data_IF_692976559377
#
_entry.id   IF_692976559377
#
_cell.length_a   1.000
_cell.length_b   1.000
_cell.length_c   1.000
_cell.angle_alpha   90.00
_cell.angle_beta   90.00
_cell.angle_gamma   90.00
#
_symmetry.space_group_name_H-M   'P 1'
#
loop_
_entity.id
_entity.type
_entity.pdbx_description
1 polymer ?
#
# COMPACT_ATOMS: atom_id res chain seq x y z
N UNK A 1 9.53 7.96 23.28
CA UNK A 1 10.43 8.23 21.87
C UNK A 1 9.98 9.27 21.09
N UNK A 2 9.96 10.30 20.51
CA UNK A 2 9.52 10.57 19.87
C UNK A 2 9.76 10.19 17.96
N UNK A 3 8.81 10.36 16.83
CA UNK A 3 8.62 9.90 15.62
C UNK A 3 10.26 10.80 14.56
N UNK A 4 11.50 9.88 14.60
CA UNK A 4 12.12 10.98 13.97
C UNK A 4 12.06 11.85 13.23
N UNK A 5 10.78 11.72 11.85
CA UNK A 5 10.65 12.11 10.47
C UNK A 5 9.72 13.76 11.39
N UNK A 6 9.17 14.63 10.54
CA UNK A 6 8.37 15.95 10.56
C UNK A 6 6.97 15.62 10.22
N UNK A 7 6.63 14.59 10.52
CA UNK A 7 5.09 14.15 10.19
C UNK A 7 3.99 15.13 10.47
N UNK A 8 4.00 16.26 11.34
CA UNK A 8 3.08 16.99 11.84
C UNK A 8 3.02 18.05 10.41
N UNK A 9 4.17 18.14 9.44
CA UNK A 9 4.22 18.15 8.41
C UNK A 9 3.17 18.10 7.42
N UNK A 10 2.85 16.94 7.17
CA UNK A 10 1.88 16.54 6.55
C UNK A 10 0.34 17.32 6.19
N UNK A 11 0.33 18.05 5.34
CA UNK A 11 -1.16 18.08 4.59
C UNK A 11 -2.10 17.47 4.24
N UNK A 12 -3.03 17.24 4.65
CA UNK A 12 -3.99 16.53 3.86
C UNK A 12 -4.83 17.51 2.80
N UNK A 13 -4.96 16.73 2.10
CA UNK A 13 -5.15 17.58 0.16
C UNK A 13 -6.66 16.95 -0.13
N UNK A 14 -7.24 17.74 -0.18
CA UNK A 14 -8.92 18.00 -0.58
C UNK A 14 -8.81 17.95 -1.94
N UNK A 15 -9.46 17.19 -2.68
CA UNK A 15 -9.95 16.22 -4.19
C UNK A 15 -11.09 16.62 -4.45
N UNK A 16 -11.68 16.64 -5.37
CA UNK A 16 -12.86 17.04 -5.99
C UNK A 16 -13.17 16.33 -7.43
N UNK A 17 -14.48 15.60 -7.57
CA UNK A 17 -14.34 14.54 -9.03
C UNK A 17 -14.99 15.69 -10.23
N UNK A 18 -14.88 17.08 -9.76
CA UNK A 18 -15.62 18.09 -10.99
C UNK A 18 -14.06 18.53 -11.14
N UNK A 19 -13.42 18.47 -10.79
CA UNK A 19 -11.89 19.65 -10.88
C UNK A 19 -11.06 18.40 -11.71
N UNK A 20 -10.77 18.88 -13.05
CA UNK A 20 -10.24 17.93 -14.13
C UNK A 20 -8.66 18.15 -13.85
N UNK A 21 -8.15 18.75 -13.54
CA UNK A 21 -6.82 19.34 -12.88
C UNK A 21 -6.03 19.43 -12.02
N UNK A 22 -5.20 19.39 -10.98
CA UNK A 22 -4.65 19.37 -9.80
C UNK A 22 -4.34 21.05 -10.18
N UNK A 23 -4.15 21.89 -8.77
CA UNK A 23 -4.05 23.46 -8.90
C UNK A 23 -2.59 23.48 -8.53
N UNK A 24 -1.60 23.95 -8.82
CA UNK A 24 -0.06 24.02 -8.35
C UNK A 24 -0.42 23.95 -6.89
N UNK A 25 -1.06 24.52 -6.40
CA UNK A 25 -0.65 24.32 -4.51
C UNK A 25 -1.60 22.70 -4.47
N UNK A 26 -2.27 22.35 -5.13
CA UNK A 26 -2.71 20.84 -4.88
C UNK A 26 -1.09 19.89 -4.74
N UNK A 27 -0.71 20.09 -5.92
CA UNK A 27 0.16 19.07 -6.49
C UNK A 27 1.36 19.27 -5.82
N UNK A 28 1.64 20.37 -5.51
CA UNK A 28 3.01 20.89 -4.57
C UNK A 28 2.61 20.34 -3.12
N UNK A 29 1.65 20.11 -2.60
CA UNK A 29 0.91 19.50 -1.35
C UNK A 29 1.03 18.12 -1.29
N UNK A 30 0.43 17.39 -2.61
CA UNK A 30 0.76 16.18 -2.99
C UNK A 30 2.03 15.23 -2.74
N UNK A 31 2.99 16.11 -4.02
CA UNK A 31 4.22 15.27 -4.06
C UNK A 31 5.23 16.11 -2.23
N UNK A 32 4.73 16.78 -1.27
CA UNK A 32 5.44 16.87 -0.40
C UNK A 32 4.65 15.28 0.38
N UNK A 33 3.63 15.59 0.55
CA UNK A 33 3.13 14.44 1.80
C UNK A 33 3.70 13.30 0.89
N UNK A 34 3.81 12.90 -0.52
CA UNK A 34 4.61 11.96 -1.23
C UNK A 34 5.76 11.32 -0.80
N UNK A 35 6.70 12.37 -0.63
CA UNK A 35 7.68 12.51 -0.50
C UNK A 35 7.98 11.93 1.57
N UNK A 36 7.41 12.67 2.58
CA UNK A 36 7.35 12.54 3.39
C UNK A 36 6.76 11.07 3.66
N UNK A 37 5.95 10.65 3.25
CA UNK A 37 5.50 9.43 3.29
C UNK A 37 6.11 8.03 3.36
N UNK A 38 7.06 8.45 1.70
CA UNK A 38 7.57 7.13 1.38
C UNK A 38 9.02 6.92 2.56
N UNK A 39 9.41 8.48 3.05
CA UNK A 39 10.28 8.59 3.72
C UNK A 39 10.20 7.72 4.96
N UNK A 40 8.97 7.86 5.73
CA UNK A 40 8.58 7.44 6.57
C UNK A 40 8.40 5.99 6.52
N UNK A 41 7.88 5.22 5.87
CA UNK A 41 7.72 3.91 5.02
C UNK A 41 8.95 3.07 5.09
N UNK A 42 9.94 3.82 4.69
CA UNK A 42 11.41 3.51 4.61
C UNK A 42 12.01 3.38 5.99
N UNK A 43 11.58 4.53 6.92
CA UNK A 43 12.24 4.60 8.09
C UNK A 43 11.83 3.40 9.19
N UNK A 44 10.75 3.40 9.27
CA UNK A 44 9.93 2.49 10.49
C UNK A 44 9.80 0.95 9.85
N UNK A 45 9.88 0.76 8.81
CA UNK A 45 10.21 -0.54 8.35
C UNK A 45 11.18 -1.19 8.49
N UNK A 46 12.22 -0.32 8.01
CA UNK A 46 14.06 -0.29 8.54
C UNK A 46 14.45 -0.89 9.81
N UNK A 47 13.86 0.57 10.27
CA UNK A 47 13.99 0.00 12.40
C UNK A 47 12.77 -0.75 13.05
N UNK A 48 12.15 -1.76 11.98
CA UNK A 48 11.37 -3.21 12.22
C UNK A 48 12.74 -4.32 12.45
N UNK A 49 13.24 -3.87 10.86
CA UNK A 49 14.36 -4.77 10.18
C UNK A 49 15.99 -4.67 11.45
N UNK A 50 16.26 -3.84 11.38
CA UNK A 50 17.48 -3.18 12.94
C UNK A 50 17.16 -4.35 13.82
N UNK A 51 15.46 -4.25 14.68
CA UNK A 51 15.07 -4.77 15.85
C UNK A 51 14.94 -6.63 15.33
N UNK A 52 15.79 -6.86 14.31
CA UNK A 52 15.46 -8.38 13.86
C UNK A 52 13.90 -8.66 13.65
N UNK A 53 13.02 -7.97 13.00
CA UNK A 53 11.61 -7.85 12.67
C UNK A 53 11.54 -8.08 11.02
N UNK A 54 11.02 -8.94 10.25
CA UNK A 54 11.03 -8.87 9.35
C UNK A 54 9.58 -8.19 8.81
N UNK A 55 9.25 -7.94 7.43
CA UNK A 55 8.50 -7.09 7.00
C UNK A 55 8.50 -6.72 5.60
N UNK A 56 8.05 -5.92 5.04
CA UNK A 56 8.02 -5.51 3.79
C UNK A 56 7.77 -4.00 3.48
N UNK A 57 8.72 -3.11 2.17
CA UNK A 57 8.45 -2.11 1.82
C UNK A 57 8.09 -1.38 1.18
N UNK A 58 8.72 -2.39 0.11
CA UNK A 58 8.50 -1.59 -1.69
C UNK A 58 7.17 -1.60 -1.80
N UNK A 59 6.32 -2.10 -2.02
CA UNK A 59 4.77 -2.12 -2.63
C UNK A 59 4.08 -1.12 -1.59
N UNK A 60 4.72 -1.04 -0.37
CA UNK A 60 3.76 -0.13 0.33
C UNK A 60 4.47 1.38 0.20
N UNK A 61 5.49 1.70 -0.26
CA UNK A 61 6.18 2.85 -0.90
C UNK A 61 5.48 3.00 -2.02
N UNK A 62 5.71 2.16 -3.24
CA UNK A 62 4.69 1.79 -4.45
C UNK A 62 3.62 2.99 -4.06
N UNK A 63 2.44 2.65 -3.61
CA UNK A 63 1.28 2.52 -3.35
C UNK A 63 0.94 4.04 -2.93
N UNK A 64 1.93 4.85 -2.30
CA UNK A 64 1.70 6.09 -2.05
C UNK A 64 1.23 7.16 -3.06
N UNK A 65 1.48 7.33 -4.08
CA UNK A 65 0.60 8.03 -4.84
C UNK A 65 -1.02 7.98 -4.69
N UNK A 66 -1.02 6.23 -5.21
CA UNK A 66 -2.50 6.35 -5.53
C UNK A 66 -3.38 6.25 -4.39
N UNK A 67 -2.87 6.15 -3.22
CA UNK A 67 -4.02 5.91 -1.69
C UNK A 67 -3.65 7.32 -1.76
N UNK A 68 -2.69 8.36 -1.36
CA UNK A 68 -3.22 9.67 -1.32
C UNK A 68 -4.09 10.35 -2.25
N UNK A 69 -3.82 10.39 -3.21
CA UNK A 69 -5.19 10.94 -4.12
C UNK A 69 -6.77 10.22 -3.70
N UNK A 70 -6.84 8.97 -3.80
CA UNK A 70 -7.91 8.23 -3.25
C UNK A 70 -8.32 8.78 -1.98
N UNK A 71 -7.31 9.14 -1.00
CA UNK A 71 -7.98 9.93 0.79
C UNK A 71 -8.36 11.26 0.26
N UNK A 72 -7.62 11.92 -0.45
CA UNK A 72 -8.39 13.28 -1.02
C UNK A 72 -9.69 13.22 -1.79
N UNK A 73 -10.19 12.35 -2.42
CA UNK A 73 -11.14 12.37 -2.75
C UNK A 73 -12.28 12.20 -1.75
N UNK A 74 -11.81 11.24 -1.01
CA UNK A 74 -12.86 10.99 0.72
C UNK A 74 -12.86 12.04 1.34
N UNK A 75 -11.66 12.78 1.72
CA UNK A 75 -11.74 14.13 2.87
C UNK A 75 -12.42 14.96 2.22
N UNK A 76 -12.62 15.06 0.72
CA UNK A 76 -13.59 15.73 -0.14
C UNK A 76 -15.17 15.53 0.40
N UNK A 77 -15.33 14.99 0.88
CA UNK A 77 -17.19 13.86 0.72
C UNK A 77 -17.61 13.75 -0.47
N UNK A 78 -16.66 13.41 -1.51
CA UNK A 78 -17.32 12.29 -2.46
C UNK A 78 -17.74 11.52 -2.61
N UNK A 79 -18.38 11.12 -3.67
CA UNK A 79 -19.04 9.57 -3.21
C UNK A 79 -17.87 8.01 -3.25
N UNK A 80 -16.98 7.93 -2.63
CA UNK A 80 -15.90 6.94 -2.79
C UNK A 80 -16.14 6.28 -1.18
N UNK A 81 -16.12 5.21 -0.79
CA UNK A 81 -16.15 4.29 0.51
C UNK A 81 -15.04 5.10 1.03
N UNK A 82 -14.79 5.20 2.31
CA UNK A 82 -13.51 5.72 3.34
C UNK A 82 -12.82 4.61 3.86
N UNK A 83 -12.27 3.37 3.71
CA UNK A 83 -12.03 2.06 3.42
C UNK A 83 -10.68 1.93 1.83
N UNK A 84 -9.38 2.29 2.64
CA UNK A 84 -8.40 1.70 1.24
C UNK A 84 -8.46 0.01 1.50
N UNK A 85 -9.28 -0.49 0.97
CA UNK A 85 -8.65 -2.14 1.10
C UNK A 85 -7.77 -2.86 -0.12
N UNK A 86 -7.00 -3.29 0.69
CA UNK A 86 -5.90 -3.66 0.07
C UNK A 86 -5.13 -5.33 -0.47
N UNK A 87 -5.56 -5.74 -1.20
CA UNK A 87 -5.39 -7.19 -0.92
C UNK A 87 -4.33 -7.63 -1.33
N UNK A 88 -2.87 -6.85 -1.47
CA UNK A 88 -1.79 -7.38 -0.52
C UNK A 88 -1.35 -6.85 0.53
N UNK A 89 -1.91 -7.57 1.34
CA UNK A 89 -2.20 -7.64 3.10
C UNK A 89 -0.74 -7.25 3.24
N UNK A 90 0.22 -7.69 2.97
CA UNK A 90 1.84 -7.44 3.56
C UNK A 90 2.35 -5.83 3.01
N UNK A 91 1.60 -5.04 2.71
CA UNK A 91 1.91 -3.43 2.01
C UNK A 91 1.45 -2.89 3.29
N UNK A 92 0.80 -3.45 4.52
CA UNK A 92 0.01 -3.01 5.28
C UNK A 92 0.97 -1.45 6.10
N UNK A 93 1.98 -1.53 5.94
CA UNK A 93 2.85 0.00 6.22
C UNK A 93 2.29 1.12 5.98
N UNK A 94 1.97 1.08 4.76
CA UNK A 94 0.94 2.02 4.32
C UNK A 94 -0.09 2.45 5.38
N UNK A 95 -1.10 0.97 5.59
CA UNK A 95 -2.28 1.79 5.94
C UNK A 95 -2.02 2.25 7.85
N UNK A 96 -0.95 1.38 8.43
CA UNK A 96 -0.82 2.15 9.93
C UNK A 96 -0.15 3.29 9.56
N UNK A 97 0.58 4.26 8.62
CA UNK A 97 0.63 5.25 7.99
C UNK A 97 -0.25 6.18 7.69
N UNK A 98 -1.45 5.80 7.59
CA UNK A 98 -2.69 6.30 6.98
C UNK A 98 -3.17 7.01 8.26
N UNK A 99 -3.39 5.63 8.51
CA UNK A 99 -4.32 5.67 10.28
C UNK A 99 -3.59 6.59 11.33
N UNK A 100 -2.55 6.83 11.10
CA UNK A 100 -1.52 7.55 12.38
C UNK A 100 -1.95 9.39 11.60
N UNK A 101 -1.63 8.90 10.54
CA UNK A 101 -1.84 10.43 9.81
C UNK A 101 -3.62 11.43 10.09
N UNK A 102 -3.75 10.17 9.87
CA UNK A 102 -5.77 10.50 10.40
C UNK A 102 -6.22 10.45 11.83
N UNK A 103 -5.15 10.68 12.65
CA UNK A 103 -5.12 10.34 13.88
C UNK A 103 -5.95 9.54 14.56
N UNK A 104 -6.40 8.60 14.06
CA UNK A 104 -6.70 7.33 14.56
C UNK A 104 -5.65 6.73 15.69
N UNK A 105 -4.37 6.54 16.02
CA UNK A 105 -3.66 6.29 16.81
C UNK A 105 -2.41 7.62 17.11
N UNK A 106 -1.52 7.49 17.41
CA UNK A 106 -0.50 7.62 17.90
C UNK A 106 0.82 7.76 17.13
N UNK A 107 1.70 8.92 16.25
CA UNK A 107 2.26 8.54 15.45
C UNK A 107 3.73 7.72 16.01
N UNK A 108 3.95 7.69 17.18
CA UNK A 108 5.32 7.13 17.28
C UNK A 108 5.23 5.48 17.53
N UNK A 109 3.78 5.18 17.71
CA UNK A 109 2.81 3.91 17.48
C UNK A 109 3.76 2.86 16.75
N UNK A 110 4.20 4.02 15.04
CA UNK A 110 5.05 3.17 13.92
C UNK A 110 6.45 2.63 14.80
N UNK A 111 7.06 3.22 15.46
CA UNK A 111 7.99 3.23 15.91
C UNK A 111 7.95 1.47 16.57
N UNK A 112 6.51 0.84 16.98
CA UNK A 112 6.83 -0.52 17.30
C UNK A 112 5.82 -1.36 16.45
N UNK A 113 6.84 -0.72 14.95
CA UNK A 113 5.77 -1.80 13.82
C UNK A 113 6.59 -3.00 13.92
N UNK A 114 5.71 -4.25 13.71
CA UNK A 114 5.50 -5.41 14.16
C UNK A 114 6.14 -6.02 15.43
N UNK A 115 6.05 -5.22 16.18
CA UNK A 115 6.88 -5.85 18.03
C UNK A 115 5.24 -6.28 18.29
N UNK A 116 6.00 -7.24 19.46
CA UNK A 116 4.80 -8.36 19.37
C UNK A 116 3.92 -7.05 20.35
N UNK A 117 2.86 -7.49 20.78
CA UNK A 117 1.82 -6.98 21.97
C UNK A 117 2.02 -5.31 21.36
N UNK A 118 2.16 -4.95 20.44
CA UNK A 118 1.94 -3.45 19.77
C UNK A 118 0.80 -3.27 19.24
N UNK A 119 0.39 -4.36 18.41
CA UNK A 119 -0.70 -4.25 17.87
C UNK A 119 -0.60 -3.99 16.19
N UNK A 120 0.67 -4.03 15.97
CA UNK A 120 0.93 -3.76 14.61
C UNK A 120 1.47 -4.85 13.72
N UNK A 121 0.63 -5.28 13.44
CA UNK A 121 0.53 -6.81 13.07
C UNK A 121 1.76 -6.55 11.16
N UNK A 122 1.87 -7.83 10.96
CA UNK A 122 2.44 -8.24 9.60
C UNK A 122 1.52 -8.09 8.31
N UNK A 123 -0.02 -8.06 8.55
CA UNK A 123 -0.80 -7.86 7.67
C UNK A 123 -1.75 -7.21 8.20
N UNK A 124 -2.92 -6.57 7.62
CA UNK A 124 -4.04 -5.51 8.45
C UNK A 124 -4.79 -6.28 8.99
N UNK A 125 -4.67 -6.98 10.12
CA UNK A 125 -5.99 -6.99 11.07
C UNK A 125 -7.38 -5.93 11.46
N UNK A 126 -8.62 -6.25 11.17
CA UNK A 126 -9.40 -4.88 11.52
C UNK A 126 -9.28 -4.36 12.95
N UNK A 127 -9.53 -3.46 13.29
CA UNK A 127 -9.40 -2.89 14.51
C UNK A 127 -10.28 -0.94 14.38
N UNK A 128 -10.92 -1.32 14.75
CA UNK A 128 -11.28 0.09 13.74
C UNK A 128 -11.33 1.79 15.01
N UNK A 129 -10.84 0.92 15.99
CA UNK A 129 -10.51 1.69 17.15
C UNK A 129 -8.99 2.42 16.63
N UNK A 130 -8.65 2.13 15.61
CA UNK A 130 -6.93 2.03 15.16
C UNK A 130 -6.61 2.44 13.71
N UNK A 131 -8.21 2.83 12.91
CA UNK A 131 -8.24 2.91 11.50
C UNK A 131 -8.25 2.25 10.90
N UNK A 132 -8.10 0.56 11.21
CA UNK A 132 -7.92 -0.31 10.17
C UNK A 132 -9.73 -1.11 10.06
N UNK A 133 -9.55 -0.78 8.97
CA UNK A 133 -11.27 -1.59 8.82
C UNK A 133 -11.37 -2.75 7.98
N UNK A 134 -10.78 -3.49 7.85
CA UNK A 134 -10.79 -4.64 7.16
C UNK A 134 -9.32 -5.71 7.42
N UNK A 135 -9.30 -7.19 7.51
CA UNK A 135 -7.97 -7.90 7.10
C UNK A 135 -8.13 -8.62 6.15
N UNK A 136 -6.54 -8.55 5.56
CA UNK A 136 -6.22 -9.33 4.18
C UNK A 136 -5.09 -10.03 5.34
N UNK A 137 -4.42 -10.41 3.88
CA UNK A 137 -3.32 -11.42 4.42
C UNK A 137 -2.75 -12.79 3.17
N UNK A 138 -3.79 -13.22 2.85
CA UNK A 138 -3.37 -13.84 1.34
C UNK A 138 -4.24 -13.31 0.23
N UNK A 139 -3.35 -13.17 -1.10
CA UNK A 139 -3.95 -12.72 -2.16
C UNK A 139 -4.73 -13.62 -2.56
N UNK A 140 -5.69 -12.65 -3.88
CA UNK A 140 -6.86 -13.68 -4.36
C UNK A 140 -7.80 -14.03 -3.36
N UNK A 141 -7.87 -13.92 -2.12
CA UNK A 141 -9.18 -13.79 -1.39
C UNK A 141 -9.80 -11.96 -0.81
N UNK A 142 -9.54 -11.36 -1.01
CA UNK A 142 -10.23 -9.75 -0.67
C UNK A 142 -10.85 -9.50 -1.70
N UNK A 143 -10.92 -9.64 -2.69
CA UNK A 143 -11.15 -9.21 -4.00
C UNK A 143 -13.04 -9.45 -3.85
N UNK A 144 -13.24 -10.49 -3.79
CA UNK A 144 -14.51 -11.65 -3.60
C UNK A 144 -15.30 -10.36 -2.27
N UNK A 145 -14.39 -10.40 -0.88
CA UNK A 145 -15.08 -9.92 -0.16
C UNK A 145 -15.28 -8.40 -0.15
N UNK A 146 -15.06 -7.79 -0.97
CA UNK A 146 -14.87 -6.34 -1.22
C UNK A 146 -15.99 -6.59 -2.13
N UNK A 147 -16.13 -7.07 -3.46
CA UNK A 147 -17.19 -7.28 -4.36
C UNK A 147 -18.72 -7.65 -3.05
N UNK A 148 -18.68 -8.31 -2.30
CA UNK A 148 -19.51 -8.16 -1.39
C UNK A 148 -20.07 -6.80 -0.87
N UNK A 149 -19.19 -6.04 -0.77
CA UNK A 149 -18.93 -4.52 0.23
C UNK A 149 -19.68 -3.81 -1.50
N UNK A 150 -18.64 -3.66 -2.24
CA UNK A 150 -19.33 -3.28 -3.42
C UNK A 150 -21.08 -3.20 -3.35
N UNK A 151 -21.70 -4.44 -3.40
CA UNK A 151 -22.75 -4.61 -3.51
C UNK A 151 -23.58 -3.51 -2.61
N UNK A 152 -23.27 -4.03 -1.60
CA UNK A 152 -24.10 -2.94 -0.39
C UNK A 152 -23.80 -1.88 -0.28
N UNK A 153 -23.01 -1.32 -1.04
CA UNK A 153 -22.76 0.17 -1.05
C UNK A 153 -22.82 0.55 -2.89
N UNK A 154 -24.34 0.44 -3.60
CA UNK A 154 -24.05 0.89 -4.26
C UNK A 154 -24.08 2.06 -5.09
N UNK A 155 -24.03 3.11 -4.28
CA UNK A 155 -23.64 4.46 -4.42
C UNK A 155 -22.44 4.95 -4.26
N UNK A 156 -21.67 4.47 -3.97
CA UNK A 156 -20.39 4.73 -3.59
C UNK A 156 -19.24 4.07 -4.25
N UNK A 157 -18.15 4.21 -4.73
CA UNK A 157 -16.91 4.23 -5.51
C UNK A 157 -16.53 2.72 -4.68
N UNK A 158 -16.18 1.81 -4.37
CA UNK A 158 -15.48 0.75 -3.76
C UNK A 158 -14.08 0.62 -4.23
N UNK A 159 -12.83 1.29 -3.71
CA UNK A 159 -11.38 1.18 -4.21
C UNK A 159 -10.91 0.06 -3.59
N UNK A 160 -10.18 -0.92 -4.27
CA UNK A 160 -9.27 -2.04 -4.02
C UNK A 160 -7.83 -1.86 -4.64
N UNK A 161 -6.95 -1.65 -3.85
CA UNK A 161 -5.66 -1.54 -4.11
C UNK A 161 -5.21 -3.22 -4.38
N UNK A 162 -4.86 -3.63 -5.46
CA UNK A 162 -4.52 -4.95 -5.92
C UNK A 162 -2.44 -4.64 -6.35
N UNK A 163 -1.91 -5.66 -7.06
CA UNK A 163 -0.96 -5.85 -7.45
C UNK A 163 -0.39 -7.08 -8.66
N UNK A 164 0.40 -6.38 -9.45
CA UNK A 164 0.87 -7.42 -10.76
C UNK A 164 0.66 -9.02 -9.96
N UNK A 165 1.12 -9.58 -8.83
CA UNK A 165 1.50 -10.89 -8.09
C UNK A 165 -0.03 -11.22 -7.48
N UNK A 166 -1.16 -10.24 -7.07
CA UNK A 166 -2.28 -10.70 -6.54
C UNK A 166 -3.26 -11.31 -7.66
N UNK A 167 -2.98 -10.29 -8.96
CA UNK A 167 -3.33 -11.24 -10.72
C UNK A 167 -3.04 -12.29 -10.89
N UNK A 168 -2.13 -13.09 -10.29
CA UNK A 168 -1.87 -14.02 -10.59
C UNK A 168 -2.78 -15.61 -10.02
N UNK A 169 -3.75 -15.02 -8.99
CA UNK A 169 -4.46 -15.85 -8.65
C UNK A 169 -5.85 -16.04 -9.02
N UNK A 170 -6.36 -17.49 -9.09
CA UNK A 170 -7.88 -17.69 -9.17
C UNK A 170 -8.67 -17.11 -8.94
N UNK A 171 -8.80 -16.83 -7.78
CA UNK A 171 -9.80 -15.97 -6.88
C UNK A 171 -10.34 -14.61 -7.47
N UNK A 172 -8.86 -13.87 -7.78
CA UNK A 172 -9.06 -12.37 -8.31
C UNK A 172 -9.86 -12.64 -9.62
N UNK A 173 -9.50 -13.52 -10.79
CA UNK A 173 -10.16 -13.72 -11.94
C UNK A 173 -11.50 -14.45 -11.50
N UNK A 174 -12.01 -14.72 -10.60
CA UNK A 174 -13.42 -15.32 -10.03
C UNK A 174 -13.57 -13.93 -9.70
N UNK A 175 -13.21 -13.08 -8.78
CA UNK A 175 -13.94 -12.41 -8.45
C UNK A 175 -14.18 -11.18 -9.78
N UNK A 176 -13.20 -10.61 -10.17
CA UNK A 176 -13.39 -9.86 -11.76
C UNK A 176 -14.57 -10.21 -12.44
N UNK A 177 -14.79 -11.31 -12.85
CA UNK A 177 -15.61 -11.53 -13.73
C UNK A 177 -17.12 -12.08 -12.82
N UNK A 178 -17.49 -11.80 -11.29
CA UNK A 178 -18.34 -11.21 -10.75
C UNK A 178 -18.95 -10.05 -10.96
N UNK A 179 -17.84 -9.02 -10.72
CA UNK A 179 -17.65 -7.57 -10.47
C UNK A 179 -18.35 -7.40 -12.08
N UNK A 180 -17.82 -7.52 -12.83
CA UNK A 180 -18.00 -7.36 -14.31
C UNK A 180 -20.08 -7.62 -14.87
N UNK A 181 -20.07 -8.59 -13.67
CA UNK A 181 -21.42 -9.23 -14.05
C UNK A 181 -22.68 -8.85 -13.25
N UNK A 182 -22.05 -8.29 -12.22
CA UNK A 182 -23.02 -7.80 -11.42
C UNK A 182 -22.52 -6.06 -11.59
N UNK A 183 -21.94 -5.87 -12.25
CA UNK A 183 -21.64 -4.13 -12.65
C UNK A 183 -21.31 -3.23 -11.10
N UNK A 184 -20.38 -4.11 -10.47
CA UNK A 184 -20.21 -3.29 -9.17
C UNK A 184 -19.48 -1.63 -9.45
N UNK A 185 -20.02 -0.90 -8.86
CA UNK A 185 -19.08 0.17 -8.54
C UNK A 185 -17.66 0.48 -7.96
N UNK A 186 -16.83 -0.96 -8.90
CA UNK A 186 -15.11 -1.43 -7.69
C UNK A 186 -14.54 -0.02 -8.66
N UNK A 187 -13.99 -0.15 -8.33
CA UNK A 187 -12.49 0.64 -8.72
C UNK A 187 -11.34 -0.08 -7.94
N UNK A 188 -10.68 -0.76 -9.10
CA UNK A 188 -9.01 -1.95 -8.99
C UNK A 188 -8.14 -0.75 -8.72
N UNK A 189 -6.73 -0.78 -8.45
CA UNK A 189 -6.11 0.00 -8.48
C UNK A 189 -4.67 -1.08 -8.40
N UNK A 190 -3.70 -1.21 -9.20
CA UNK A 190 -2.86 -2.44 -9.26
C UNK A 190 -1.72 -1.68 -9.36
N UNK A 191 -0.94 -1.98 -8.18
CA UNK A 191 0.72 -1.54 -8.52
C UNK A 191 1.55 -2.72 -9.95
N UNK A 192 1.82 -2.30 -10.67
CA UNK A 192 2.34 -3.26 -11.75
C UNK A 192 4.18 -2.79 -11.93
N UNK A 193 4.78 -3.46 -10.83
CA UNK A 193 6.14 -2.99 -10.24
C UNK A 193 7.23 -4.37 -11.12
N UNK A 194 6.51 -4.92 -11.47
CA UNK A 194 7.14 -6.16 -11.77
C UNK A 194 7.91 -7.17 -10.62
N UNK A 195 7.82 -7.00 -9.51
CA UNK A 195 8.19 -7.95 -8.89
C UNK A 195 7.73 -7.94 -7.32
N UNK A 196 7.78 -9.48 -7.30
CA UNK A 196 7.01 -10.32 -6.44
C UNK A 196 7.83 -11.00 -5.50
N UNK A 197 7.57 -11.95 -4.32
CA UNK A 197 8.70 -12.64 -3.58
C UNK A 197 9.32 -13.51 -4.86
N UNK A 198 9.07 -13.99 -5.85
CA UNK A 198 9.37 -15.15 -6.46
C UNK A 198 10.01 -14.52 -7.30
N UNK A 199 10.56 -13.35 -7.57
CA UNK A 199 11.18 -12.37 -8.56
C UNK A 199 10.21 -11.84 -9.66
N UNK A 200 11.09 -11.58 -10.93
CA UNK A 200 10.08 -11.06 -11.76
C UNK A 200 9.02 -11.67 -12.64
N UNK A 201 7.56 -11.46 -12.45
CA UNK A 201 6.33 -11.54 -13.40
C UNK A 201 6.76 -12.12 -14.46
N UNK A 202 7.85 -10.83 -15.30
CA UNK A 202 8.48 -10.57 -16.46
C UNK A 202 8.78 -11.93 -16.74
N UNK A 203 9.43 -12.32 -16.04
CA UNK A 203 10.75 -13.60 -16.24
C UNK A 203 9.89 -15.08 -16.36
N UNK A 204 9.31 -15.38 -14.81
CA UNK A 204 8.88 -16.47 -15.09
C UNK A 204 6.92 -16.69 -15.23
N UNK A 205 6.55 -15.58 -16.19
CA UNK A 205 5.39 -15.91 -16.52
C UNK A 205 5.42 -14.86 -17.61
N UNK A 206 6.72 -15.33 -18.85
CA UNK A 206 5.97 -14.59 -20.18
C UNK A 206 5.29 -14.46 -20.86
N UNK A 207 5.14 -13.20 -21.15
CA UNK A 207 3.57 -12.89 -22.07
C UNK A 207 2.49 -12.85 -20.87
N UNK A 208 2.83 -12.95 -19.48
CA UNK A 208 1.19 -12.72 -18.69
C UNK A 208 1.08 -10.89 -18.63
N UNK A 209 -0.01 -10.00 -19.16
CA UNK A 209 -0.21 -8.57 -18.72
C UNK A 209 -1.29 -8.61 -18.23
N UNK A 210 -1.32 -7.79 -17.05
CA UNK A 210 -2.20 -7.55 -16.04
C UNK A 210 -3.25 -6.70 -16.72
N UNK A 211 -3.21 -5.63 -17.86
CA UNK A 211 -4.35 -5.31 -18.19
C UNK A 211 -4.98 -5.92 -19.25
N UNK A 212 -4.09 -6.73 -20.03
CA UNK A 212 -4.90 -7.68 -20.85
C UNK A 212 -5.74 -8.66 -20.28
N UNK A 213 -5.63 -9.28 -18.83
CA UNK A 213 -6.06 -10.42 -18.64
C UNK A 213 -7.33 -9.45 -17.49
N UNK A 214 -7.69 -8.53 -17.63
CA UNK A 214 -8.40 -7.77 -16.63
C UNK A 214 -9.28 -7.15 -17.66
N UNK A 215 -9.05 -6.84 -18.84
CA UNK A 215 -9.88 -6.35 -20.39
C UNK A 215 -10.34 -7.90 -20.85
N UNK A 216 -9.89 -9.15 -20.95
CA UNK A 216 -10.20 -10.15 -20.96
C UNK A 216 -11.19 -10.79 -19.92
N UNK A 217 -11.43 -10.18 -18.71
CA UNK A 217 -12.74 -10.55 -17.38
C UNK A 217 -13.59 -9.71 -17.56
N UNK A 218 -13.74 -8.38 -18.74
CA UNK A 218 -14.86 -7.43 -19.05
C UNK A 218 -14.74 -6.40 -18.24
N UNK A 219 -13.17 -5.49 -17.74
CA UNK A 219 -13.31 -4.68 -16.84
C UNK A 219 -12.81 -3.63 -17.98
N UNK A 220 -13.36 -2.17 -17.59
CA UNK A 220 -13.00 -0.89 -18.67
C UNK A 220 -11.32 -1.08 -17.82
N UNK A 221 -10.41 -1.07 -18.72
CA UNK A 221 -9.21 -0.77 -18.10
C UNK A 221 -8.19 0.22 -18.82
N UNK A 222 -7.55 1.30 -18.10
CA UNK A 222 -6.63 2.24 -18.12
C UNK A 222 -4.99 1.94 -17.71
N UNK A 223 -4.22 2.27 -18.24
CA UNK A 223 -3.13 1.90 -17.82
C UNK A 223 -1.88 3.00 -18.06
N UNK A 224 -1.04 3.25 -17.26
CA UNK A 224 -0.25 4.53 -17.65
C UNK A 224 1.01 4.09 -15.77
N UNK A 225 1.85 5.45 -16.66
CA UNK A 225 2.97 5.95 -15.38
C UNK A 225 1.91 5.91 -14.10
N UNK A 226 2.87 4.95 -13.03
CA UNK A 226 2.27 5.64 -11.61
C UNK A 226 3.01 6.64 -10.90
N UNK A 227 4.04 7.08 -11.66
CA UNK A 227 4.96 8.27 -10.61
C UNK A 227 4.50 9.46 -11.52
N UNK A 228 3.78 9.50 -12.98
CA UNK A 228 3.16 10.93 -13.33
C UNK A 228 1.70 11.13 -12.33
N UNK A 229 2.27 12.02 -11.51
CA UNK A 229 1.24 12.61 -10.48
C UNK A 229 -0.04 13.26 -11.57
N UNK A 230 -0.07 14.17 -12.37
CA UNK A 230 -0.90 14.82 -13.09
C UNK A 230 -2.34 13.58 -13.68
N UNK A 231 -1.03 12.69 -14.27
CA UNK A 231 -2.08 11.80 -14.75
C UNK A 231 -2.25 10.53 -14.44
N UNK A 232 -1.97 10.46 -13.41
CA UNK A 232 -2.40 9.53 -12.17
C UNK A 232 -3.58 9.92 -11.66
N UNK A 233 -3.75 11.32 -11.23
CA UNK A 233 -4.59 11.84 -10.63
C UNK A 233 -6.07 12.09 -11.68
N UNK A 234 -6.14 12.20 -13.05
CA UNK A 234 -6.81 12.21 -14.17
C UNK A 234 -7.21 11.00 -13.86
N UNK A 235 -6.35 9.45 -14.10
CA UNK A 235 -6.80 8.84 -14.57
C UNK A 235 -7.82 7.87 -13.14
N UNK A 236 -7.18 8.39 -11.92
CA UNK A 236 -8.08 8.16 -10.94
C UNK A 236 -9.45 8.43 -10.55
N UNK A 237 -9.42 9.61 -10.80
CA UNK A 237 -10.80 10.58 -11.27
C UNK A 237 -11.57 10.32 -12.25
N UNK A 238 -11.07 9.76 -13.33
CA UNK A 238 -11.92 9.38 -14.46
C UNK A 238 -12.66 7.70 -13.62
N UNK A 239 -11.89 6.97 -13.25
CA UNK A 239 -12.25 5.69 -12.95
C UNK A 239 -13.34 6.03 -11.69
N UNK A 240 -12.79 6.89 -10.84
CA UNK A 240 -14.18 7.29 -10.32
C UNK A 240 -15.31 7.76 -10.55
N UNK A 241 -15.28 8.46 -11.61
CA UNK A 241 -16.43 8.90 -12.08
C UNK A 241 -17.55 7.84 -13.23
N UNK A 242 -16.39 6.69 -13.61
CA UNK A 242 -17.42 5.92 -14.66
C UNK A 242 -18.25 4.39 -13.81
N UNK A 243 -18.79 4.66 -14.73
CA UNK A 243 -20.36 3.50 -14.39
C UNK A 243 -19.18 1.87 -13.98
N UNK A 244 -19.49 1.09 -12.96
CA UNK A 244 -19.35 -0.26 -13.16
C UNK A 244 -17.78 -0.27 -12.34
N UNK A 245 -17.59 -1.59 -12.83
CA UNK A 245 -15.84 -1.88 -12.58
C UNK A 245 -14.86 -1.61 -13.75
N UNK A 246 -14.08 -0.97 -13.06
CA UNK A 246 -12.75 -0.14 -13.64
C UNK A 246 -11.58 -1.03 -13.06
N UNK A 247 -10.70 -0.87 -13.78
CA UNK A 247 -9.01 -1.22 -13.53
C UNK A 247 -8.42 0.00 -13.71
N UNK A 248 -7.57 0.36 -12.69
CA UNK A 248 -6.46 1.55 -13.59
C UNK A 248 -5.12 0.24 -13.36
N UNK A 249 -4.03 0.27 -13.88
CA UNK A 249 -2.96 -0.35 -14.11
C UNK A 249 -1.74 0.25 -14.13
N UNK A 250 -0.73 0.73 -12.61
CA UNK A 250 0.12 1.70 -12.79
C UNK A 250 0.89 1.04 -12.98
N UNK A 251 1.59 1.16 -13.81
CA UNK A 251 3.47 0.65 -14.01
C UNK A 251 4.37 1.54 -13.59
N UNK A 252 5.29 1.12 -13.19
CA UNK A 252 6.66 1.76 -12.22
C UNK A 252 7.84 1.04 -12.04
N UNK A 253 8.89 1.25 -11.88
CA UNK A 253 10.09 0.36 -10.70
C UNK A 253 9.32 -0.07 -9.75
N UNK A 254 9.33 -0.94 -8.62
CA UNK A 254 9.23 -1.13 -7.10
C UNK A 254 10.47 -0.20 -6.36
N UNK A 255 9.73 0.25 -5.62
CA UNK A 255 10.86 2.05 -4.96
C UNK A 255 11.60 2.46 -5.65
N UNK A 256 10.91 3.27 -6.33
CA UNK A 256 11.76 4.07 -7.16
C UNK A 256 12.02 5.14 -6.65
N UNK A 257 13.28 5.42 -6.94
CA UNK A 257 14.11 6.56 -6.98
C UNK A 257 14.92 6.33 -5.47
N UNK A 258 14.71 4.76 -4.59
CA UNK A 258 15.63 4.46 -3.47
C UNK A 258 16.96 3.60 -3.94
N UNK A 259 18.13 4.37 -4.87
CA UNK A 259 19.48 3.92 -5.00
C UNK A 259 19.91 2.42 -4.52
N UNK A 260 20.13 1.67 -5.45
CA UNK A 260 20.41 0.30 -5.69
C UNK A 260 19.58 -0.69 -4.61
N UNK A 261 18.24 -0.43 -4.58
CA UNK A 261 16.98 -0.98 -4.47
C UNK A 261 15.82 -0.79 -5.82
N UNK A 262 15.89 0.10 -6.70
CA UNK A 262 14.85 0.78 -7.60
C UNK A 262 14.71 -0.57 -8.39
N UNK A 263 13.34 -1.38 -8.99
CA UNK A 263 13.84 -2.41 -9.63
C UNK A 263 14.24 -3.82 -9.23
N UNK A 264 14.09 -3.96 -7.93
CA UNK A 264 14.89 -5.66 -7.35
C UNK A 264 14.13 -6.00 -6.63
N UNK A 265 14.27 -7.26 -6.71
CA UNK A 265 13.47 -8.43 -5.56
C UNK A 265 13.65 -8.24 -4.27
N UNK A 266 15.17 -7.47 -4.07
CA UNK A 266 15.41 -7.14 -2.79
C UNK A 266 14.41 -5.83 -1.90
N UNK A 267 13.76 -5.39 -2.83
CA UNK A 267 12.68 -3.84 -2.55
C UNK A 267 11.69 -4.76 -2.02
N UNK A 268 11.31 -5.81 -2.50
CA UNK A 268 9.82 -6.71 -1.99
C UNK A 268 9.69 -6.58 -0.28
N UNK A 269 11.15 -6.97 -0.08
CA UNK A 269 10.88 -7.09 1.59
C UNK A 269 11.21 -5.63 2.29
N UNK A 270 11.70 -5.94 3.57
CA UNK A 270 12.26 -4.74 4.27
C UNK A 270 13.56 -4.01 3.66
N UNK A 271 13.73 -3.04 3.23
CA UNK A 271 15.00 -2.86 2.78
C UNK A 271 16.07 -2.82 4.02
N UNK A 272 17.25 -3.77 3.25
CA UNK A 272 18.23 -3.38 4.60
C UNK A 272 19.01 -2.16 5.54
N UNK A 273 19.08 -2.34 6.13
CA UNK A 273 19.44 -1.23 7.06
C UNK A 273 20.72 -0.24 6.58
N UNK A 274 21.36 -0.79 6.53
CA UNK A 274 22.74 -0.16 5.42
C UNK A 274 21.91 0.90 4.64
N UNK A 275 21.19 0.19 3.54
CA UNK A 275 20.39 1.12 2.01
C UNK A 275 19.62 2.50 2.94
N UNK A 276 18.89 1.62 4.04
CA UNK A 276 18.04 2.95 4.68
C UNK A 276 18.43 3.97 5.55
N UNK A 277 19.88 3.53 5.95
CA UNK A 277 20.54 4.76 6.75
C UNK A 277 21.01 6.08 5.59
N UNK A 278 21.51 5.14 4.72
CA UNK A 278 22.11 6.16 3.49
C UNK A 278 21.33 6.41 2.81
N UNK A 279 20.30 6.32 2.64
CA UNK A 279 18.53 6.94 1.89
C UNK A 279 18.31 8.03 3.06
N UNK A 280 18.20 7.61 4.03
CA UNK A 280 18.07 9.01 4.47
C UNK A 280 18.79 9.72 5.29
N UNK A 281 20.10 9.44 5.08
CA UNK A 281 21.01 10.73 5.53
C UNK A 281 20.83 11.40 4.04
N UNK A 282 20.90 10.73 2.76
CA UNK A 282 20.96 11.81 1.68
C UNK A 282 19.82 12.61 1.48
N UNK A 283 18.68 12.68 2.74
CA UNK A 283 17.49 13.28 2.67
C UNK A 283 17.46 13.86 3.90
N UNK A 284 18.38 14.08 4.58
CA UNK A 284 19.25 15.06 5.65
C UNK A 284 18.09 14.56 6.84
N UNK A 285 17.33 13.64 6.74
CA UNK A 285 16.85 12.74 7.79
C UNK A 285 18.15 11.87 8.78
N UNK A 286 18.79 12.87 9.47
CA UNK A 286 20.06 12.50 10.21
C UNK A 286 19.26 11.78 11.45
N UNK A 287 18.42 12.09 12.36
CA UNK A 287 17.70 11.36 13.47
C UNK A 287 17.28 10.26 13.16
N UNK A 288 16.50 9.82 12.53
CA UNK A 288 16.00 8.76 11.56
C UNK A 288 17.17 7.72 11.16
N UNK A 289 18.10 8.43 10.67
CA UNK A 289 19.38 7.60 9.91
C UNK A 289 20.11 7.09 11.50
N UNK A 290 20.54 7.99 12.45
CA UNK A 290 21.05 7.75 13.43
C UNK A 290 20.23 6.73 14.51
N UNK A 291 19.14 6.95 14.77
CA UNK A 291 18.16 5.54 15.37
C UNK A 291 18.01 4.29 14.88
N UNK A 292 18.34 4.41 13.03
CA UNK A 292 18.44 3.18 12.51
C UNK A 292 19.74 1.75 13.27
N UNK A 293 20.66 2.66 13.46
CA UNK A 293 21.73 2.57 13.88
C UNK A 293 21.90 2.07 15.43
N UNK A 294 21.45 2.71 15.98
CA UNK A 294 21.16 2.99 17.95
C UNK A 294 20.67 1.82 18.44
N UNK A 295 19.97 0.73 17.60
CA UNK A 295 19.43 -0.30 17.86
C UNK A 295 20.01 -0.99 17.96
N UNK A 296 20.35 -2.05 19.38
CA UNK A 296 20.68 -2.93 19.68
C UNK A 296 19.92 -4.35 19.30
N UNK A 297 19.87 -5.03 18.60
CA UNK A 297 19.44 -6.39 17.96
C UNK A 297 19.71 -7.36 19.64
N UNK A 298 18.71 -7.76 19.52
CA UNK A 298 17.99 -8.38 20.71
C UNK A 298 19.03 -9.74 20.94
N UNK A 299 19.63 -10.05 21.75
CA UNK A 299 20.58 -11.13 22.01
C UNK A 299 20.14 -12.68 21.51
N UNK A 300 18.78 -12.38 21.41
CA UNK A 300 18.00 -13.91 21.24
C UNK A 300 17.31 -13.11 20.25
N UNK A 301 16.75 -14.04 18.81
CA UNK A 301 15.65 -14.03 17.98
C UNK A 301 14.13 -14.03 18.91
N UNK A 302 13.90 -13.40 19.19
CA UNK A 302 11.87 -13.87 19.22
C UNK A 302 11.51 -14.65 18.16
N UNK A 303 11.83 -15.88 18.73
CA UNK A 303 10.88 -16.84 17.47
C UNK A 303 9.64 -17.65 18.48
N UNK A 304 8.72 -17.22 17.58
CA UNK A 304 7.65 -17.68 18.00
C UNK A 304 7.21 -18.87 18.20
N UNK A 305 8.10 -19.40 19.20
CA UNK A 305 7.55 -20.43 19.81
C UNK A 305 6.15 -21.01 20.05
N UNK A 306 5.47 -21.22 19.16
CA UNK A 306 4.07 -21.62 18.97
C UNK A 306 3.51 -22.99 19.99
N UNK A 307 3.06 -22.96 20.90
CA UNK A 307 3.21 -23.68 22.17
C UNK A 307 1.80 -25.20 21.60
N UNK A 308 1.68 -25.11 20.58
CA UNK A 308 1.17 -25.85 19.40
C UNK A 308 1.90 -27.65 19.37
N UNK A 309 2.76 -27.33 19.28
CA UNK A 309 3.74 -28.57 19.27
C UNK A 309 4.35 -29.98 20.01
N UNK A 310 3.74 -29.87 21.40
CA UNK A 310 3.52 -30.05 22.55
C UNK A 310 2.18 -31.11 22.97
N UNK A 311 0.91 -30.81 22.15
CA UNK A 311 -0.10 -31.01 22.81
C UNK A 311 -0.43 -32.46 21.44
N UNK A 312 0.46 -32.91 20.78
CA UNK A 312 -0.20 -33.41 19.88
C UNK A 312 0.79 -34.61 19.72
N UNK A 313 1.39 -35.12 21.38
CA UNK A 313 1.46 -36.55 21.85
C UNK A 313 0.96 -37.10 22.71
N UNK A 314 -0.31 -37.56 22.43
CA UNK A 314 -0.52 -38.64 22.84
C UNK A 314 -2.14 -39.54 22.01
#
# INVERSE_FOLDING_TARGET
MTFPLALEDYRPCSLKLDQTQLSSSQRDHLQANIALARDAIIFFTALANAKGLGGHTGGAYDIVPELLIVDGFVRSGEAVLPVYFDEAGHRVAIQYLMAALNGHMPIEKLLHYREFGHGLYGHPERADSRGIFFSSGRLGHLWSYVNGVATANPNQAVVLFGSDGSQQEGGDAEAARYAVAQKLNLKLIIDDNDVTIAGHPSHYMPGFDVADTLAGHGLVVDSGDGEDLDALYARIRTALTTPGPVALVNHRKMAPQVPGIEGLPKGHDVIPVDFAFEYLQKKEHRQAAEMLTAVKKPSHPQTFRGSTSDKVKN
#
